data_IF_827510119048
#
_entry.id   IF_827510119048
#
_cell.length_a   1.000
_cell.length_b   1.000
_cell.length_c   1.000
_cell.angle_alpha   90.00
_cell.angle_beta   90.00
_cell.angle_gamma   90.00
#
_symmetry.space_group_name_H-M   'P 1'
#
loop_
_entity.id
_entity.type
_entity.pdbx_description
1 polymer ?
#
# COMPACT_ATOMS: atom_id res chain seq x y z
N UNK A 1 -4.52 9.26 16.22
CA UNK A 1 -4.09 8.66 14.57
C UNK A 1 -3.55 7.44 14.35
N UNK A 2 -2.46 7.12 16.00
CA UNK A 2 -2.10 5.68 15.88
C UNK A 2 -3.35 4.38 15.69
N UNK A 3 -4.63 4.76 16.51
CA UNK A 3 -6.11 4.02 16.64
C UNK A 3 -6.56 3.67 14.79
N UNK A 4 -6.57 5.10 14.49
CA UNK A 4 -7.10 5.18 12.91
C UNK A 4 -5.55 4.33 12.05
N UNK A 5 -4.74 4.58 12.23
CA UNK A 5 -3.26 3.95 11.28
C UNK A 5 -3.56 2.36 11.10
N UNK A 6 -3.74 2.18 12.78
CA UNK A 6 -3.96 0.71 13.07
C UNK A 6 -4.91 -0.28 12.27
N UNK A 7 -6.49 0.53 12.76
CA UNK A 7 -7.35 0.05 11.75
C UNK A 7 -7.30 0.18 10.42
N UNK A 8 -7.04 0.90 9.74
CA UNK A 8 -6.50 0.63 8.18
C UNK A 8 -4.97 -0.20 8.40
N UNK A 9 -4.13 -0.51 8.48
CA UNK A 9 -3.33 -0.95 8.39
C UNK A 9 -4.08 -2.77 8.45
N UNK A 10 -4.53 -2.28 9.47
CA UNK A 10 -5.29 -4.31 10.11
C UNK A 10 -6.11 -4.33 8.66
N UNK A 11 -7.00 -3.54 7.81
CA UNK A 11 -8.21 -3.68 6.94
C UNK A 11 -7.69 -3.81 5.72
N UNK A 12 -6.63 -2.76 5.07
CA UNK A 12 -5.92 -3.53 4.03
C UNK A 12 -4.74 -4.59 4.03
N UNK A 13 -4.62 -4.88 5.07
CA UNK A 13 -3.70 -6.30 5.32
C UNK A 13 -4.83 -7.49 4.98
N UNK A 14 -5.97 -7.06 5.59
CA UNK A 14 -7.09 -8.34 5.28
C UNK A 14 -7.56 -8.46 3.89
N UNK A 15 -7.69 -6.99 3.46
CA UNK A 15 -7.81 -7.22 1.51
C UNK A 15 -6.88 -7.12 0.91
N UNK A 16 -5.64 -7.03 1.54
CA UNK A 16 -4.09 -7.64 0.37
C UNK A 16 -4.57 -8.87 0.64
N UNK A 17 -4.77 -9.68 2.18
CA UNK A 17 -4.79 -11.06 1.60
C UNK A 17 -5.62 -11.83 0.97
N UNK A 18 -6.87 -11.11 1.11
CA UNK A 18 -7.79 -11.33 0.00
C UNK A 18 -7.98 -11.63 -1.48
N UNK A 19 -7.43 -10.77 -1.63
CA UNK A 19 -7.00 -9.85 -2.94
C UNK A 19 -6.14 -11.04 -3.84
N UNK A 20 -4.30 -11.40 -2.95
CA UNK A 20 -3.64 -12.46 -2.78
C UNK A 20 -4.56 -13.85 -3.29
N UNK A 21 -5.59 -14.38 -2.59
CA UNK A 21 -5.59 -15.43 -2.55
C UNK A 21 -6.66 -15.70 -3.85
N UNK A 22 -7.32 -14.31 -4.05
CA UNK A 22 -8.08 -14.26 -5.11
C UNK A 22 -6.87 -14.27 -6.28
N UNK A 23 -6.44 -13.62 -6.27
CA UNK A 23 -5.29 -13.53 -7.76
C UNK A 23 -4.98 -15.26 -7.85
N UNK A 24 -4.59 -15.64 -6.69
CA UNK A 24 -3.96 -16.91 -7.27
C UNK A 24 -4.85 -18.00 -7.19
N UNK A 25 -5.87 -18.12 -6.98
CA UNK A 25 -7.45 -19.49 -7.09
C UNK A 25 -8.19 -18.96 -8.19
N UNK A 26 -8.66 -17.60 -8.22
CA UNK A 26 -9.67 -17.24 -9.50
C UNK A 26 -9.43 -16.72 -10.11
N UNK A 27 -8.70 -15.49 -10.25
CA UNK A 27 -7.66 -15.31 -11.43
C UNK A 27 -6.93 -16.38 -12.32
N UNK A 28 -6.40 -16.91 -11.76
CA UNK A 28 -4.92 -17.28 -12.55
C UNK A 28 -5.04 -17.94 -14.03
N UNK A 29 -6.34 -18.79 -13.98
CA UNK A 29 -6.81 -19.32 -15.38
C UNK A 29 -7.28 -18.04 -16.23
N UNK A 30 -8.03 -17.14 -15.46
CA UNK A 30 -8.89 -16.06 -16.09
C UNK A 30 -8.04 -14.92 -17.00
N UNK A 31 -6.85 -14.71 -16.33
CA UNK A 31 -5.84 -13.29 -16.91
C UNK A 31 -4.68 -14.14 -17.80
N UNK A 32 -4.41 -13.45 -18.65
CA UNK A 32 -2.83 -13.24 -19.03
C UNK A 32 -2.04 -13.37 -17.74
N UNK A 33 -0.57 -13.98 -18.09
CA UNK A 33 0.14 -14.57 -17.41
C UNK A 33 0.63 -12.74 -16.96
N UNK A 34 0.81 -12.20 -17.90
CA UNK A 34 1.17 -10.46 -17.19
C UNK A 34 0.38 -10.01 -16.41
N UNK A 35 -0.98 -10.10 -17.01
CA UNK A 35 -2.03 -9.08 -16.17
C UNK A 35 -2.23 -9.97 -14.91
N UNK A 36 -2.03 -11.18 -14.68
CA UNK A 36 -1.99 -11.34 -13.16
C UNK A 36 -0.95 -11.17 -12.87
N UNK A 37 0.36 -11.13 -13.07
CA UNK A 37 1.68 -10.40 -12.22
C UNK A 37 1.26 -9.25 -12.39
N UNK A 38 0.86 -8.18 -12.81
CA UNK A 38 0.53 -7.10 -12.70
C UNK A 38 -0.43 -7.38 -11.43
N UNK A 39 -1.55 -8.13 -11.28
CA UNK A 39 -2.80 -8.06 -10.52
C UNK A 39 -1.66 -8.40 -8.75
N UNK A 40 -0.81 -9.32 -8.75
CA UNK A 40 -0.48 -9.85 -7.61
C UNK A 40 0.65 -9.04 -7.29
N UNK A 41 1.80 -8.04 -7.88
CA UNK A 41 2.67 -7.11 -7.58
C UNK A 41 1.36 -5.65 -7.28
N UNK A 42 -0.33 -5.44 -7.42
CA UNK A 42 -0.85 -4.99 -6.40
C UNK A 42 -0.74 -5.01 -5.24
N UNK A 43 -1.39 -6.43 -5.15
CA UNK A 43 -1.64 -7.25 -4.06
C UNK A 43 -0.29 -7.35 -2.81
N UNK A 44 0.94 -7.47 -3.47
CA UNK A 44 2.19 -7.06 -2.82
C UNK A 44 2.63 -6.16 -2.29
N UNK A 45 2.18 -4.83 -2.69
CA UNK A 45 2.85 -4.17 -1.95
C UNK A 45 1.43 -3.37 -1.38
N UNK A 46 0.45 -3.51 -1.50
CA UNK A 46 -0.90 -3.45 -0.71
C UNK A 46 -0.52 -4.08 0.76
N UNK A 47 -0.03 -5.42 0.54
CA UNK A 47 0.63 -5.80 2.08
C UNK A 47 1.89 -5.03 2.37
N UNK A 48 2.64 -4.66 1.63
CA UNK A 48 3.51 -4.04 2.71
C UNK A 48 3.37 -2.67 3.08
N UNK A 49 2.34 -1.96 2.66
CA UNK A 49 1.87 -0.46 2.97
C UNK A 49 1.01 -0.82 3.65
N UNK A 50 0.27 -1.90 4.37
CA UNK A 50 -0.58 -1.92 4.93
C UNK A 50 0.28 -2.80 6.58
N UNK A 51 1.41 -3.33 6.34
CA UNK A 51 2.38 -3.54 7.74
C UNK A 51 3.10 -1.90 7.73
N UNK A 52 3.39 -0.80 7.03
CA UNK A 52 3.81 -0.01 7.07
C UNK A 52 3.26 0.92 7.91
N UNK A 53 1.85 0.49 8.06
CA UNK A 53 0.58 1.37 8.28
C UNK A 53 0.53 1.29 9.91
N UNK A 54 0.52 -0.40 10.67
CA UNK A 54 1.00 -0.31 11.63
C UNK A 54 2.01 -0.03 11.93
N UNK A 55 3.39 0.23 11.64
CA UNK A 55 4.43 0.62 12.06
C UNK A 55 4.35 2.16 11.78
N UNK A 56 3.95 2.59 10.83
CA UNK A 56 3.35 4.10 11.43
C UNK A 56 2.47 4.14 12.66
N UNK A 57 1.70 3.39 13.22
CA UNK A 57 0.81 3.84 14.23
C UNK A 57 1.24 3.50 15.47
N UNK A 58 2.31 2.48 15.41
CA UNK A 58 3.43 2.40 16.14
C UNK A 58 4.44 3.28 17.05
N UNK A 59 4.85 4.15 16.01
CA UNK A 59 5.96 5.08 15.74
C UNK A 59 5.39 6.18 16.54
N UNK A 60 3.60 6.59 15.89
CA UNK A 60 3.12 7.90 16.83
C UNK A 60 3.00 7.84 17.85
N UNK A 61 3.16 6.92 18.91
CA UNK A 61 2.81 6.29 20.04
C UNK A 61 4.53 6.07 21.06
N UNK A 62 5.55 6.64 19.92
CA UNK A 62 6.98 6.26 20.69
C UNK A 62 7.34 7.63 20.41
N UNK A 63 7.30 8.20 19.33
CA UNK A 63 8.54 9.20 18.86
C UNK A 63 7.52 10.71 18.39
N UNK A 64 7.86 11.69 18.98
CA UNK A 64 7.19 12.91 19.17
C UNK A 64 7.47 13.33 17.56
N UNK A 65 5.65 14.80 17.26
CA UNK A 65 6.26 14.69 16.19
C UNK A 65 4.95 14.28 14.93
N UNK A 66 4.70 15.31 14.19
CA UNK A 66 3.94 15.21 12.98
C UNK A 66 3.99 13.84 12.04
N UNK A 67 5.31 13.65 11.85
CA UNK A 67 6.15 13.20 10.99
C UNK A 67 5.83 11.64 10.43
N UNK A 68 5.89 10.92 11.63
CA UNK A 68 4.81 9.53 11.25
C UNK A 68 3.91 9.72 10.73
N UNK A 69 2.64 10.56 11.36
CA UNK A 69 1.60 10.79 10.45
C UNK A 69 1.29 10.83 9.55
N UNK A 70 2.57 11.86 8.96
CA UNK A 70 2.61 12.52 7.53
C UNK A 70 2.70 11.10 6.68
N UNK A 71 3.35 10.22 6.96
CA UNK A 71 3.92 8.89 6.54
C UNK A 71 3.19 7.79 6.58
N UNK A 72 2.26 7.59 7.64
CA UNK A 72 0.82 6.99 7.20
C UNK A 72 0.09 7.28 6.45
N UNK A 73 -0.38 8.49 6.27
CA UNK A 73 -1.35 9.07 4.96
C UNK A 73 -0.60 8.93 3.34
N UNK A 74 0.56 8.95 3.26
CA UNK A 74 1.53 8.52 2.24
C UNK A 74 1.36 7.08 1.61
N UNK A 75 1.07 6.45 2.92
CA UNK A 75 1.20 5.39 3.05
C UNK A 75 0.06 4.91 2.31
N UNK A 76 -1.37 5.46 2.97
CA UNK A 76 -2.67 5.53 2.26
C UNK A 76 -3.14 5.53 0.66
N UNK A 77 -2.94 6.88 0.51
CA UNK A 77 -2.66 7.89 -0.94
C UNK A 77 -1.83 6.63 -1.74
N UNK A 78 -0.70 6.08 -1.38
CA UNK A 78 0.20 5.23 -2.21
C UNK A 78 -0.47 3.58 -2.42
N UNK A 79 -1.08 3.10 -1.51
CA UNK A 79 -1.80 1.73 -1.92
C UNK A 79 -3.14 1.87 -2.28
N UNK A 80 -4.26 3.06 -1.89
CA UNK A 80 -5.00 3.47 -3.02
C UNK A 80 -4.88 3.97 -4.62
N UNK A 81 -3.97 4.70 -4.56
CA UNK A 81 -3.18 4.77 -6.01
C UNK A 81 -2.44 3.86 -7.00
N UNK A 82 -1.45 3.53 -6.28
CA UNK A 82 -0.60 2.09 -6.76
C UNK A 82 -1.10 0.74 -6.87
N UNK A 83 -2.06 0.13 -5.45
CA UNK A 83 -2.13 -0.94 -5.56
C UNK A 83 -3.71 -1.15 -6.27
N UNK A 84 -4.87 -0.04 -6.46
CA UNK A 84 -5.75 0.23 -6.35
C UNK A 84 -5.55 0.13 -8.35
N UNK A 85 -5.13 0.94 -8.65
CA UNK A 85 -4.38 1.04 -10.19
C UNK A 85 -4.29 -0.16 -10.67
N UNK A 86 -3.21 -0.84 -9.76
CA UNK A 86 -3.00 -2.19 -11.18
C UNK A 86 -4.53 -3.41 -10.79
N UNK A 87 -4.82 -3.34 -9.58
CA UNK A 87 -5.93 -4.08 -9.36
C UNK A 87 -7.14 -3.80 -10.76
N UNK A 88 -7.34 -2.47 -10.83
CA UNK A 88 -8.36 -1.84 -12.02
C UNK A 88 -7.33 -2.15 -13.29
N UNK A 89 -6.32 -2.26 -13.28
CA UNK A 89 -5.77 -2.22 -14.88
C UNK A 89 -5.95 -4.15 -15.39
N UNK A 90 -5.71 -4.32 -14.33
CA UNK A 90 -4.97 -6.15 -14.47
C UNK A 90 -6.81 -6.82 -15.13
N UNK A 91 -8.34 -6.39 -14.27
CA UNK A 91 -9.30 -6.60 -14.10
C UNK A 91 -10.52 -6.13 -15.43
N UNK A 92 -10.04 -4.63 -15.59
CA UNK A 92 -10.08 -3.69 -16.77
C UNK A 92 -9.68 -3.70 -18.30
N UNK A 93 -8.25 -4.29 -18.23
CA UNK A 93 -7.48 -4.13 -19.71
C UNK A 93 -6.97 -2.67 -19.68
N UNK A 94 -7.96 -1.35 -18.62
CA UNK A 94 -7.17 -0.10 -19.28
C UNK A 94 -6.36 0.25 -19.31
N UNK A 95 -5.28 0.43 -19.92
CA UNK A 95 -3.71 0.60 -19.84
C UNK A 95 -3.16 1.68 -19.08
N UNK A 96 -3.86 3.10 -19.19
CA UNK A 96 -4.18 4.30 -18.83
C UNK A 96 -3.97 4.37 -17.18
N UNK A 97 -4.30 3.53 -16.55
CA UNK A 97 -3.89 3.13 -15.42
C UNK A 97 -2.65 3.11 -14.85
N UNK A 98 -2.03 2.45 -15.75
CA UNK A 98 -0.83 2.02 -15.28
C UNK A 98 0.38 3.29 -15.48
N UNK A 99 -0.17 4.92 -16.10
CA UNK A 99 0.92 5.59 -15.73
C UNK A 99 0.37 6.60 -14.71
N UNK A 100 -0.74 5.83 -14.16
CA UNK A 100 -1.09 6.71 -12.50
C UNK A 100 -0.24 5.95 -11.47
N UNK A 101 0.01 4.90 -12.25
CA UNK A 101 0.47 4.05 -10.50
C UNK A 101 1.76 5.11 -10.42
N UNK A 102 3.12 5.10 -10.85
CA UNK A 102 4.12 5.89 -10.56
C UNK A 102 4.32 6.96 -9.51
N UNK A 103 2.59 7.62 -9.17
CA UNK A 103 2.50 8.78 -8.58
C UNK A 103 1.87 7.75 -6.93
N UNK A 104 1.01 6.89 -7.43
CA UNK A 104 1.51 6.39 -5.68
C UNK A 104 2.91 5.61 -5.42
N UNK A 105 3.91 4.91 -6.03
CA UNK A 105 5.01 4.28 -6.19
C UNK A 105 5.87 5.98 -5.74
N UNK A 106 5.72 6.96 -6.12
CA UNK A 106 6.01 8.14 -5.15
C UNK A 106 5.57 8.48 -4.20
N UNK A 107 4.26 8.01 -3.41
CA UNK A 107 3.81 8.24 -2.49
C UNK A 107 4.06 7.32 -1.70
N UNK A 108 4.56 5.90 -1.79
CA UNK A 108 5.56 5.38 -1.01
C UNK A 108 6.55 5.73 -0.69
N UNK A 109 7.68 6.07 -2.05
CA UNK A 109 8.64 6.08 -1.51
C UNK A 109 9.08 7.26 -0.36
N UNK A 110 8.18 8.72 -0.71
CA UNK A 110 8.07 9.87 0.24
C UNK A 110 7.38 9.44 1.65
N UNK A 111 6.72 8.28 1.87
CA UNK A 111 6.30 7.66 3.16
C UNK A 111 7.37 7.09 3.72
N UNK A 112 7.89 5.82 3.36
CA UNK A 112 9.74 5.45 3.92
C UNK A 112 10.52 6.31 4.72
N UNK A 113 10.44 7.07 3.44
CA UNK A 113 11.56 7.84 3.84
C UNK A 113 11.02 8.96 5.00
N UNK A 114 9.71 9.53 4.86
CA UNK A 114 9.50 10.14 6.23
C UNK A 114 9.50 9.31 7.10
N UNK A 115 8.73 7.88 7.26
CA UNK A 115 9.10 7.32 8.62
C UNK A 115 10.52 6.69 9.24
N UNK A 116 11.25 6.92 8.19
CA UNK A 116 13.02 6.77 8.66
C UNK A 116 12.87 8.58 9.22
N UNK A 117 13.14 9.56 8.81
CA UNK A 117 12.69 10.87 9.45
C UNK A 117 12.77 10.81 10.54
N UNK A 118 10.90 10.21 10.66
CA UNK A 118 10.48 10.21 11.87
C UNK A 118 11.12 9.52 13.13
N UNK A 119 11.70 8.48 12.61
CA UNK A 119 13.09 7.58 13.95
C UNK A 119 13.93 8.08 14.11
N UNK A 120 15.00 8.80 13.34
CA UNK A 120 16.41 9.57 13.42
C UNK A 120 15.81 10.74 14.31
N UNK A 121 14.83 11.90 14.13
CA UNK A 121 14.54 12.91 14.77
C UNK A 121 13.86 12.56 16.16
N UNK A 122 12.73 11.23 16.35
CA UNK A 122 12.24 10.95 17.65
C UNK A 122 13.21 10.09 18.91
N UNK A 123 14.58 9.73 18.10
CA UNK A 123 15.43 8.72 19.25
C UNK A 123 16.38 10.21 19.93
#
# INVERSE_FOLDING_TARGET
>A
MDRVFFALGALSALVAVAAGAFGAHALRERLAPDMLSVFEVGARYHMYHALALLAAAWAIGRWPGGAAVTAGWLFVAGTLVFSGSLYLLSLTGQRWLGAVTPLGGLAFILGWATLAWAALRGA
#
